data_IF_632367938052
#
_entry.id   IF_632367938052
#
_cell.length_a   1.000
_cell.length_b   1.000
_cell.length_c   1.000
_cell.angle_alpha   90.00
_cell.angle_beta   90.00
_cell.angle_gamma   90.00
#
_symmetry.space_group_name_H-M   'P 1'
#
loop_
_entity.id
_entity.type
_entity.pdbx_description
1 polymer ?
#
# COMPACT_ATOMS: atom_id res chain seq x y z
N UNK A 1 -16.63 -21.26 -45.48
CA UNK A 1 -15.76 -22.26 -45.68
C UNK A 1 -14.44 -21.39 -44.41
N UNK A 2 -14.56 -20.32 -44.51
CA UNK A 2 -13.54 -19.75 -43.63
C UNK A 2 -13.93 -19.56 -41.83
N UNK A 3 -14.74 -19.34 -42.11
CA UNK A 3 -15.21 -19.38 -40.68
C UNK A 3 -15.82 -20.34 -39.86
N UNK A 4 -15.86 -22.12 -39.93
CA UNK A 4 -15.67 -23.00 -39.50
C UNK A 4 -13.83 -23.36 -38.82
N UNK A 5 -12.82 -22.74 -39.71
CA UNK A 5 -11.20 -22.71 -39.02
C UNK A 5 -11.00 -21.90 -38.01
N UNK A 6 -11.82 -20.44 -37.99
CA UNK A 6 -11.81 -19.65 -36.99
C UNK A 6 -12.24 -20.22 -35.51
N UNK A 7 -13.07 -20.91 -35.49
CA UNK A 7 -13.65 -21.57 -34.33
C UNK A 7 -13.07 -22.62 -33.12
N UNK A 8 -11.99 -23.60 -34.70
CA UNK A 8 -11.38 -25.01 -34.13
C UNK A 8 -9.92 -24.06 -33.50
N UNK A 9 -9.62 -23.07 -34.02
CA UNK A 9 -8.42 -22.36 -33.18
C UNK A 9 -8.43 -21.70 -32.23
N UNK A 10 -9.33 -21.48 -32.04
CA UNK A 10 -10.11 -20.58 -30.51
C UNK A 10 -9.72 -18.93 -30.90
N UNK A 11 -9.50 -18.80 -32.41
CA UNK A 11 -9.88 -16.91 -32.53
C UNK A 11 -11.27 -16.57 -32.61
N UNK A 12 -11.64 -16.71 -31.78
CA UNK A 12 -13.09 -16.13 -31.72
C UNK A 12 -12.74 -15.05 -30.40
N UNK A 13 -12.39 -13.85 -31.10
CA UNK A 13 -12.26 -12.84 -29.91
C UNK A 13 -13.33 -12.50 -28.87
N UNK A 14 -13.77 -12.51 -28.04
CA UNK A 14 -15.13 -12.36 -27.39
C UNK A 14 -15.63 -10.77 -27.94
N UNK A 15 -16.78 -10.90 -28.52
CA UNK A 15 -17.63 -9.42 -28.54
C UNK A 15 -17.56 -8.91 -27.26
N UNK A 16 -17.06 -8.45 -27.16
CA UNK A 16 -17.00 -7.13 -25.40
C UNK A 16 -17.98 -6.06 -25.49
N UNK A 17 -19.51 -7.00 -25.34
CA UNK A 17 -20.63 -6.02 -25.29
C UNK A 17 -20.03 -4.94 -23.70
N UNK A 18 -20.05 -3.40 -24.45
CA UNK A 18 -19.69 -2.71 -23.60
C UNK A 18 -21.03 -2.66 -22.61
N UNK A 19 -21.06 -3.46 -21.65
CA UNK A 19 -21.66 -3.07 -20.80
C UNK A 19 -20.98 -2.16 -19.56
N UNK A 20 -21.71 -1.21 -19.16
CA UNK A 20 -21.09 -0.31 -18.29
C UNK A 20 -20.70 -0.67 -17.03
N UNK A 21 -19.74 -1.89 -16.78
CA UNK A 21 -18.93 -2.36 -16.15
C UNK A 21 -18.38 -1.30 -15.49
N UNK A 22 -18.35 -1.29 -14.48
CA UNK A 22 -17.53 -0.15 -13.24
C UNK A 22 -16.02 -1.36 -13.56
N UNK A 23 -14.86 -0.49 -13.84
CA UNK A 23 -13.52 -0.83 -14.23
C UNK A 23 -13.36 -0.82 -12.58
N UNK A 24 -13.29 -2.69 -12.16
CA UNK A 24 -12.73 -3.13 -10.74
C UNK A 24 -11.40 -3.77 -10.51
N UNK A 25 -10.24 -2.98 -10.73
CA UNK A 25 -8.64 -3.34 -10.96
C UNK A 25 -8.65 -4.00 -9.99
N UNK A 26 -9.00 -4.09 -8.34
CA UNK A 26 -8.86 -4.77 -7.52
C UNK A 26 -9.35 -6.53 -7.55
N UNK A 27 -10.32 -6.49 -8.66
CA UNK A 27 -10.44 -7.95 -8.43
C UNK A 27 -9.78 -8.61 -9.21
N UNK A 28 -8.69 -8.01 -10.26
CA UNK A 28 -8.05 -8.72 -11.56
C UNK A 28 -6.83 -9.73 -10.39
N UNK A 29 -6.16 -10.53 -10.77
CA UNK A 29 -5.25 -11.36 -10.12
C UNK A 29 -4.32 -11.04 -10.87
N UNK A 30 -3.70 -10.62 -10.57
CA UNK A 30 -1.96 -9.95 -10.83
C UNK A 30 -1.30 -11.42 -10.49
N UNK A 31 -0.47 -11.62 -11.38
CA UNK A 31 0.54 -12.60 -11.36
C UNK A 31 1.89 -11.96 -10.48
N UNK A 32 2.43 -12.74 -9.90
CA UNK A 32 3.41 -12.43 -8.55
C UNK A 32 4.40 -11.79 -9.30
N UNK A 33 3.67 -10.68 -9.38
CA UNK A 33 5.20 -9.51 -9.74
C UNK A 33 6.46 -9.61 -8.77
N UNK A 34 7.62 -9.84 -9.40
CA UNK A 34 9.00 -9.76 -8.61
C UNK A 34 8.64 -8.32 -7.77
N UNK A 35 10.24 -8.41 -7.21
CA UNK A 35 10.64 -6.80 -6.01
C UNK A 35 11.17 -5.85 -6.76
N UNK A 36 11.17 -6.08 -8.18
CA UNK A 36 11.38 -5.09 -9.08
C UNK A 36 10.60 -5.38 -10.01
N UNK A 37 9.20 -4.52 -9.91
CA UNK A 37 7.88 -4.59 -10.99
C UNK A 37 7.87 -4.01 -12.00
N UNK A 38 8.70 -3.08 -12.35
CA UNK A 38 8.50 -2.31 -13.19
C UNK A 38 9.60 -2.73 -14.59
N UNK A 39 8.77 -2.87 -16.19
CA UNK A 39 9.50 -3.74 -16.89
C UNK A 39 10.67 -3.32 -17.55
N UNK A 40 10.88 -4.23 -18.09
CA UNK A 40 12.33 -3.72 -18.65
C UNK A 40 13.06 -2.40 -19.09
N UNK A 41 12.19 -1.74 -19.83
CA UNK A 41 11.99 0.05 -20.15
C UNK A 41 11.66 0.90 -19.54
N UNK A 42 11.70 0.90 -18.01
CA UNK A 42 11.43 1.33 -16.95
C UNK A 42 12.76 2.05 -16.51
N UNK A 43 12.65 3.01 -16.47
CA UNK A 43 14.10 3.78 -16.66
C UNK A 43 13.80 4.45 -14.98
N UNK A 44 15.26 5.51 -14.69
CA UNK A 44 15.19 5.99 -13.51
C UNK A 44 14.65 7.43 -13.36
N UNK A 45 14.02 7.74 -14.80
CA UNK A 45 13.47 9.07 -14.93
C UNK A 45 11.87 9.05 -14.40
N UNK A 46 11.50 7.64 -14.97
CA UNK A 46 9.60 7.20 -14.67
C UNK A 46 9.91 6.72 -12.71
N UNK A 47 11.01 6.36 -12.42
CA UNK A 47 11.45 6.53 -10.82
C UNK A 47 11.19 7.63 -10.49
N UNK A 48 11.78 8.74 -10.83
CA UNK A 48 11.26 10.19 -10.48
C UNK A 48 10.15 10.70 -10.44
N UNK A 49 9.93 10.56 -11.57
CA UNK A 49 8.37 10.96 -12.05
C UNK A 49 7.32 10.37 -10.90
N UNK A 50 7.18 8.73 -10.65
CA UNK A 50 6.36 8.10 -9.60
C UNK A 50 6.33 9.09 -8.51
N UNK A 51 7.64 9.00 -7.96
CA UNK A 51 7.74 9.97 -6.91
C UNK A 51 7.36 11.02 -6.97
N UNK A 52 7.89 12.34 -7.67
CA UNK A 52 6.50 13.24 -7.65
C UNK A 52 5.36 13.42 -7.73
N UNK A 53 4.90 12.47 -8.53
CA UNK A 53 3.28 12.28 -8.48
C UNK A 53 3.20 11.72 -6.79
N UNK A 54 3.79 10.86 -6.62
CA UNK A 54 3.00 9.84 -4.76
C UNK A 54 3.02 11.12 -4.34
N UNK A 55 3.60 11.78 -4.25
CA UNK A 55 4.31 13.55 -3.00
C UNK A 55 2.94 14.01 -3.32
N UNK A 56 2.48 14.63 -4.09
CA UNK A 56 0.84 15.31 -4.90
C UNK A 56 0.06 14.42 -3.81
N UNK A 57 -0.06 13.04 -4.47
CA UNK A 57 -0.78 11.67 -3.94
C UNK A 57 -1.43 12.23 -2.46
N UNK A 58 0.20 11.67 -1.97
CA UNK A 58 -0.17 12.02 -0.43
C UNK A 58 -0.25 13.07 0.25
N UNK A 59 0.01 14.57 -0.32
CA UNK A 59 -0.15 15.71 0.31
C UNK A 59 -2.12 15.74 0.23
N UNK A 60 -2.63 15.32 -1.27
CA UNK A 60 -4.14 15.32 -1.25
C UNK A 60 -4.78 14.54 -0.55
N UNK A 61 -3.89 13.46 -0.12
CA UNK A 61 -4.90 12.02 0.48
C UNK A 61 -4.73 12.28 1.97
N UNK A 62 -3.37 12.96 2.68
CA UNK A 62 -3.64 13.71 4.43
C UNK A 62 -4.24 14.87 4.41
N UNK A 63 -3.89 15.66 3.49
CA UNK A 63 -4.83 17.19 3.70
C UNK A 63 -3.46 17.68 4.54
N UNK A 64 -3.75 19.42 4.45
CA UNK A 64 -2.41 20.28 4.52
C UNK A 64 -2.08 20.20 6.24
N UNK A 65 -2.49 19.60 7.17
CA UNK A 65 -2.21 19.77 8.22
C UNK A 65 -1.29 18.81 8.44
N UNK A 66 -1.77 17.89 7.76
CA UNK A 66 -0.96 16.15 8.55
C UNK A 66 0.09 15.90 7.71
N UNK A 67 0.20 16.57 6.18
CA UNK A 67 1.31 16.64 5.42
C UNK A 67 2.27 18.04 5.76
N UNK A 68 2.22 19.31 6.66
CA UNK A 68 2.66 20.07 7.20
C UNK A 68 3.90 19.37 8.46
N UNK A 69 2.83 18.30 9.27
CA UNK A 69 3.09 18.26 10.20
C UNK A 69 4.13 16.59 10.44
N UNK A 70 4.03 16.39 9.04
CA UNK A 70 4.94 14.65 8.45
C UNK A 70 6.24 15.37 8.16
N UNK A 71 5.90 16.58 7.21
CA UNK A 71 7.54 17.29 6.69
C UNK A 71 7.94 17.63 7.48
N UNK A 72 7.46 18.50 9.59
CA UNK A 72 8.11 18.82 10.00
C UNK A 72 8.65 17.81 10.95
N UNK A 73 8.30 16.60 11.01
CA UNK A 73 8.81 15.65 12.10
C UNK A 73 9.36 14.19 11.42
N UNK A 74 8.60 14.18 10.07
CA UNK A 74 8.77 12.92 9.69
C UNK A 74 8.17 12.13 10.12
N UNK A 75 7.43 11.88 10.66
CA UNK A 75 6.09 10.60 11.30
C UNK A 75 5.05 11.12 11.81
N UNK A 76 3.94 10.79 11.53
CA UNK A 76 2.80 10.70 12.04
C UNK A 76 2.52 9.38 13.10
N UNK A 77 1.81 10.09 14.00
CA UNK A 77 0.88 8.80 15.61
C UNK A 77 -0.30 8.70 14.81
N UNK A 78 -1.12 7.21 15.15
CA UNK A 78 -2.42 7.20 15.08
C UNK A 78 -2.67 6.76 16.28
N UNK A 79 -3.63 7.09 17.30
CA UNK A 79 -3.85 5.93 18.24
C UNK A 79 -4.79 4.89 17.65
N UNK A 80 -4.44 3.73 18.95
CA UNK A 80 -5.74 2.80 18.52
C UNK A 80 -6.86 2.90 19.41
N UNK A 81 -7.98 2.22 18.35
CA UNK A 81 -9.11 2.40 18.49
C UNK A 81 -9.17 1.23 19.82
N UNK A 82 -8.36 -0.09 19.55
CA UNK A 82 -9.03 -1.47 19.87
C UNK A 82 -8.31 -1.62 21.22
N UNK A 83 -6.80 -1.32 21.32
CA UNK A 83 -5.74 -1.35 22.73
C UNK A 83 -5.62 -0.09 23.28
N UNK A 84 -6.41 0.44 24.23
CA UNK A 84 -6.28 1.86 24.76
C UNK A 84 -5.09 1.79 25.47
N UNK A 85 -4.08 3.29 25.51
CA UNK A 85 -3.06 3.13 25.65
C UNK A 85 -1.43 3.09 24.45
N UNK A 86 -2.23 2.07 23.14
CA UNK A 86 -1.29 1.96 22.22
C UNK A 86 -1.42 3.13 20.83
N UNK A 87 -0.39 3.26 20.54
CA UNK A 87 -0.08 4.28 19.37
C UNK A 87 0.38 3.75 18.37
N UNK A 88 0.27 3.97 17.05
CA UNK A 88 0.94 3.34 15.88
C UNK A 88 1.99 4.46 15.23
N UNK A 89 2.97 4.12 15.24
CA UNK A 89 4.13 5.47 14.52
C UNK A 89 3.94 5.08 13.33
N UNK A 90 3.86 5.79 12.21
CA UNK A 90 4.09 5.86 11.13
C UNK A 90 5.27 6.81 10.45
N UNK A 91 6.09 5.47 9.43
CA UNK A 91 6.82 6.86 9.10
C UNK A 91 7.21 5.98 7.47
N UNK A 92 7.40 7.44 6.31
CA UNK A 92 7.35 7.07 4.95
C UNK A 92 8.56 5.49 4.63
N UNK A 93 8.31 4.81 4.23
CA UNK A 93 9.12 3.35 3.54
C UNK A 93 9.29 2.79 5.23
N UNK A 94 8.65 3.05 5.88
CA UNK A 94 9.36 2.14 6.86
C UNK A 94 7.84 1.04 7.46
N UNK A 95 8.93 0.07 8.72
CA UNK A 95 7.11 -0.67 9.57
C UNK A 95 6.53 0.08 10.10
N UNK A 96 5.47 -0.05 10.80
CA UNK A 96 4.96 0.36 11.97
C UNK A 96 5.28 0.34 13.11
N UNK A 97 5.69 1.25 14.05
CA UNK A 97 6.54 1.35 15.38
C UNK A 97 4.77 1.22 16.23
N UNK A 98 4.79 0.07 16.96
CA UNK A 98 3.84 0.51 17.90
C UNK A 98 4.41 0.90 19.26
N UNK A 99 3.98 1.91 19.53
CA UNK A 99 4.53 2.72 21.25
C UNK A 99 3.09 2.27 22.35
N UNK A 100 4.02 1.72 23.25
CA UNK A 100 2.72 1.63 24.68
C UNK A 100 3.03 2.41 25.31
N UNK A 101 1.92 3.22 26.01
CA UNK A 101 1.82 4.30 26.94
C UNK A 101 2.32 3.65 28.42
N UNK A 102 3.05 4.07 29.58
CA UNK A 102 3.63 3.60 30.82
C UNK A 102 2.77 2.83 31.07
N UNK A 103 2.73 1.38 31.51
CA UNK A 103 2.46 0.32 32.09
C UNK A 103 1.23 -0.39 31.08
N UNK A 104 1.11 -0.22 30.20
CA UNK A 104 0.13 -0.60 28.81
C UNK A 104 0.90 -1.88 28.28
N UNK A 105 0.77 -3.19 27.88
CA UNK A 105 1.08 -4.11 27.47
C UNK A 105 1.02 -3.97 26.23
N UNK A 106 2.28 -4.60 25.21
CA UNK A 106 2.26 -4.53 23.83
C UNK A 106 1.21 -5.91 23.34
N UNK A 107 0.24 -5.40 22.78
CA UNK A 107 -0.25 -6.83 22.40
C UNK A 107 0.06 -7.64 21.16
N UNK A 108 1.46 -7.27 20.61
CA UNK A 108 2.33 -7.87 20.09
C UNK A 108 3.67 -8.55 20.79
N UNK A 109 4.09 -9.33 20.23
CA UNK A 109 5.08 -10.49 20.78
C UNK A 109 6.83 -8.71 20.45
N UNK A 110 6.58 -8.27 19.40
CA UNK A 110 7.39 -7.21 18.94
C UNK A 110 7.00 -6.05 18.35
N UNK A 111 7.65 -4.80 18.87
CA UNK A 111 7.34 -3.48 18.79
C UNK A 111 7.10 -2.84 16.83
N UNK A 112 7.24 -4.03 16.44
CA UNK A 112 7.07 -3.46 14.91
C UNK A 112 5.80 -4.04 13.74
N UNK A 113 5.44 -3.56 13.22
CA UNK A 113 4.49 -4.71 12.64
C UNK A 113 4.50 -3.97 10.80
N UNK A 114 5.26 -5.15 10.20
CA UNK A 114 4.99 -5.23 8.62
C UNK A 114 3.90 -5.08 7.85
N UNK A 115 3.65 -4.47 7.16
CA UNK A 115 2.28 -4.19 6.11
C UNK A 115 2.95 -3.86 4.59
N UNK A 116 2.79 -4.70 3.65
CA UNK A 116 3.44 -4.44 2.44
C UNK A 116 2.57 -4.59 1.46
N UNK A 117 2.70 -3.35 0.24
CA UNK A 117 1.66 -3.25 -0.72
C UNK A 117 1.64 -4.32 -1.45
N UNK A 118 0.17 -5.02 -2.25
CA UNK A 118 0.50 -5.95 -3.00
C UNK A 118 1.26 -5.46 -4.04
N UNK A 119 1.26 -4.46 -4.77
CA UNK A 119 1.82 -4.01 -6.16
C UNK A 119 2.96 -3.30 -5.55
N UNK A 120 3.92 -3.14 -5.98
CA UNK A 120 5.09 -1.74 -5.24
C UNK A 120 4.67 -0.82 -6.04
N UNK A 121 4.67 0.70 -4.93
CA UNK A 121 4.19 1.30 -4.55
C UNK A 121 5.61 2.55 -4.54
N UNK A 122 5.52 3.93 -4.87
CA UNK A 122 6.29 4.91 -4.27
C UNK A 122 6.04 4.84 -2.83
N UNK A 123 7.34 5.31 -2.29
CA UNK A 123 7.00 5.50 -0.48
C UNK A 123 5.76 6.17 0.11
N UNK A 124 5.93 7.42 -0.59
CA UNK A 124 4.90 8.11 0.07
C UNK A 124 3.38 7.82 -0.38
N UNK A 125 2.91 7.52 -1.34
CA UNK A 125 1.80 6.93 -2.06
C UNK A 125 1.28 6.11 -0.92
N UNK A 126 2.49 4.73 -0.46
CA UNK A 126 1.92 4.04 0.20
C UNK A 126 1.88 4.35 1.49
N UNK A 127 3.05 5.28 2.14
CA UNK A 127 2.35 5.85 3.49
C UNK A 127 1.15 6.22 3.65
N UNK A 128 0.90 7.25 2.67
CA UNK A 128 -0.61 8.00 2.42
C UNK A 128 -1.93 6.74 2.60
N UNK A 129 -2.14 5.76 1.93
CA UNK A 129 -2.97 4.87 2.01
C UNK A 129 -2.84 4.04 3.63
N UNK A 130 -1.67 3.75 3.93
CA UNK A 130 -1.40 3.06 5.51
C UNK A 130 -1.95 4.02 6.41
N UNK A 131 -2.03 5.55 6.72
CA UNK A 131 -2.29 5.96 7.32
C UNK A 131 -4.05 5.98 7.06
N UNK A 132 -4.34 5.75 6.22
CA UNK A 132 -5.68 5.69 6.33
C UNK A 132 -6.31 4.52 6.52
N UNK A 133 -5.57 3.23 6.65
CA UNK A 133 -5.91 1.93 6.78
C UNK A 133 -5.80 2.33 8.36
N UNK A 134 -4.43 2.48 9.28
CA UNK A 134 -4.54 2.58 10.41
C UNK A 134 -5.95 3.17 10.94
N UNK A 135 -5.79 4.48 10.48
CA UNK A 135 -6.60 5.56 11.02
C UNK A 135 -8.19 5.00 11.21
N UNK A 136 -8.73 4.40 10.04
CA UNK A 136 -10.28 3.74 9.50
C UNK A 136 -10.45 2.75 9.61
N UNK A 137 -9.48 1.46 9.38
CA UNK A 137 -9.36 -0.37 9.01
C UNK A 137 -8.61 -1.00 9.92
N UNK A 138 -8.61 -0.23 11.71
CA UNK A 138 -7.69 -1.00 12.20
C UNK A 138 -7.57 -2.21 12.48
N UNK A 139 -8.94 -3.20 12.35
CA UNK A 139 -8.98 -4.63 12.64
C UNK A 139 -8.13 -4.97 11.52
N UNK A 140 -8.67 -4.57 10.01
CA UNK A 140 -7.81 -5.48 8.93
C UNK A 140 -5.88 -5.32 9.41
N UNK A 141 -5.66 -4.17 9.85
CA UNK A 141 -4.34 -4.16 10.54
C UNK A 141 -3.73 -5.30 11.46
N UNK A 142 -4.56 -5.38 12.37
CA UNK A 142 -4.43 -6.50 13.48
C UNK A 142 -4.55 -7.91 12.74
N UNK A 143 -5.47 -7.94 11.77
CA UNK A 143 -5.33 -8.96 11.29
C UNK A 143 -4.16 -9.91 10.50
N UNK A 144 -3.75 -8.54 9.19
CA UNK A 144 -3.15 -8.61 8.30
C UNK A 144 -1.21 -8.62 8.42
N UNK A 145 -1.49 -7.60 9.44
CA UNK A 145 0.63 -7.22 9.83
C UNK A 145 1.08 -8.36 10.39
N UNK A 146 2.26 -8.63 10.07
CA UNK A 146 3.22 -9.16 10.80
C UNK A 146 3.94 -8.76 11.50
N UNK A 147 4.16 -9.27 13.01
CA UNK A 147 5.31 -8.72 14.00
C UNK A 147 6.40 -9.40 13.54
N UNK A 148 6.85 -7.92 13.76
CA UNK A 148 8.83 -7.88 13.46
C UNK A 148 9.64 -7.74 14.94
N UNK A 149 10.56 -7.72 14.91
CA UNK A 149 11.37 -7.36 15.98
C UNK A 149 12.29 -6.38 15.87
N UNK A 150 12.56 -6.00 14.82
CA UNK A 150 13.06 -4.43 14.19
C UNK A 150 12.43 -3.65 13.64
N UNK A 151 12.95 -2.45 13.15
CA UNK A 151 12.35 -1.30 12.14
C UNK A 151 12.82 -1.76 10.49
N UNK A 152 12.77 -2.04 9.74
CA UNK A 152 13.10 -2.18 8.63
C UNK A 152 12.71 -1.54 7.34
N UNK A 153 12.77 -1.43 6.41
CA UNK A 153 12.43 -0.45 5.47
C UNK A 153 11.57 -1.37 4.59
N UNK A 154 9.98 -1.32 4.11
CA UNK A 154 9.58 -2.00 3.26
C UNK A 154 9.93 -2.90 2.17
N UNK A 155 9.55 -3.97 1.71
CA UNK A 155 9.68 -4.62 0.75
C UNK A 155 9.88 -4.56 -0.69
N UNK A 156 8.64 -3.54 -0.70
CA UNK A 156 7.12 -3.30 -2.11
C UNK A 156 7.17 -1.90 -2.12
N UNK A 157 8.19 -0.84 -1.54
CA UNK A 157 7.77 0.16 -2.05
C UNK A 157 9.30 0.88 -3.05
N UNK A 158 9.52 2.06 -3.31
CA UNK A 158 10.33 2.85 -3.90
C UNK A 158 10.49 4.11 -4.06
#
# INVERSE_FOLDING_TARGET
MWAFIRRLLGLEEPQQELSGDLELPWRRRWHQTLKRSAGPDFTRQDYRLARERAREVARVTLGEELWQQLERQGYLDVPSKRFPGVTYRLRVGLRIEVICAPGVECPWPFPYLCINPKYPLPELEFFAHLYLYVRDREDEIIRVAAPQPWNQVLGRTF
#
